data_IF_218756867390
#
_entry.id   IF_218756867390
#
_cell.length_a   1.000
_cell.length_b   1.000
_cell.length_c   1.000
_cell.angle_alpha   90.00
_cell.angle_beta   90.00
_cell.angle_gamma   90.00
#
_symmetry.space_group_name_H-M   'P 1'
#
loop_
_entity.id
_entity.type
_entity.pdbx_description
1 polymer ?
#
# COMPACT_ATOMS: atom_id res chain seq x y z
N UNK A 1 11.15 -2.22 -49.31
CA UNK A 1 11.42 -1.08 -49.84
C UNK A 1 10.19 -0.38 -49.99
N UNK A 2 9.54 0.26 -48.94
CA UNK A 2 10.60 1.75 -48.74
C UNK A 2 9.70 2.19 -46.72
N UNK A 3 10.62 2.76 -46.78
CA UNK A 3 10.93 3.05 -44.96
C UNK A 3 9.38 3.40 -45.00
N UNK A 4 9.31 3.27 -43.36
CA UNK A 4 8.11 5.03 -42.40
C UNK A 4 9.09 5.24 -41.40
N UNK A 5 9.18 6.45 -41.92
CA UNK A 5 9.92 7.19 -41.83
C UNK A 5 9.41 7.66 -40.08
N UNK A 6 9.92 7.72 -39.05
CA UNK A 6 9.91 8.02 -37.92
C UNK A 6 10.31 9.18 -37.66
N UNK A 7 9.57 10.14 -37.55
CA UNK A 7 10.40 11.59 -37.38
C UNK A 7 10.27 11.47 -35.70
N UNK A 8 11.75 11.70 -35.17
CA UNK A 8 12.41 11.93 -34.63
C UNK A 8 12.18 13.47 -33.95
N UNK A 9 11.04 13.84 -32.86
CA UNK A 9 11.86 15.22 -32.52
C UNK A 9 12.79 15.20 -31.66
N UNK A 10 14.14 15.69 -31.92
CA UNK A 10 15.04 15.63 -31.17
C UNK A 10 14.55 17.06 -30.06
N UNK A 11 14.33 16.49 -29.24
CA UNK A 11 14.47 17.54 -28.07
C UNK A 11 15.21 17.18 -27.24
N UNK A 12 16.30 18.11 -26.99
CA UNK A 12 17.68 18.25 -26.31
C UNK A 12 16.72 17.96 -24.76
N UNK A 13 18.08 16.91 -24.36
CA UNK A 13 17.64 16.18 -22.53
C UNK A 13 17.93 17.60 -22.11
N UNK A 14 16.54 18.46 -21.45
CA UNK A 14 16.68 18.65 -20.18
C UNK A 14 16.11 17.33 -18.99
N UNK A 15 17.39 17.42 -18.07
CA UNK A 15 17.53 16.78 -17.05
C UNK A 15 16.21 17.48 -16.06
N UNK A 16 15.26 16.60 -16.11
CA UNK A 16 14.37 16.41 -15.13
C UNK A 16 15.03 17.00 -14.03
N UNK A 17 15.16 17.84 -12.67
CA UNK A 17 15.23 18.29 -12.01
C UNK A 17 15.14 17.29 -10.87
N UNK A 18 15.89 17.20 -9.68
CA UNK A 18 15.96 16.28 -8.87
C UNK A 18 14.75 16.64 -7.09
N UNK A 19 14.03 17.82 -7.60
CA UNK A 19 13.60 18.66 -6.06
C UNK A 19 12.03 18.17 -6.76
N UNK A 20 11.21 16.77 -6.01
CA UNK A 20 9.91 17.05 -6.50
C UNK A 20 8.87 16.79 -5.03
N UNK A 21 7.94 17.53 -5.03
CA UNK A 21 7.29 17.36 -3.90
C UNK A 21 5.85 16.46 -4.34
N UNK A 22 5.29 15.95 -3.33
CA UNK A 22 4.30 14.80 -3.17
C UNK A 22 3.30 15.50 -2.76
N UNK A 23 2.23 15.64 -3.32
CA UNK A 23 0.94 15.99 -2.42
C UNK A 23 0.02 15.10 -2.15
N UNK A 24 -0.96 14.90 -1.28
CA UNK A 24 -2.56 13.93 -1.24
C UNK A 24 -3.53 14.86 -0.85
N UNK A 25 -4.16 15.72 -1.13
CA UNK A 25 -5.35 16.56 -0.85
C UNK A 25 -6.75 15.90 -0.54
N UNK A 26 -7.12 16.20 0.01
CA UNK A 26 -8.53 16.03 0.15
C UNK A 26 -9.44 16.76 -0.75
N UNK A 27 -10.59 16.12 -1.02
CA UNK A 27 -11.51 16.87 -2.10
C UNK A 27 -11.39 17.91 -2.64
N UNK A 28 -12.41 18.73 -0.75
CA UNK A 28 -12.27 19.93 -0.89
C UNK A 28 -11.68 21.17 -0.74
N UNK A 29 -9.81 20.96 -1.63
CA UNK A 29 -8.96 22.01 -1.15
C UNK A 29 -7.99 21.42 -2.52
N UNK A 30 -8.43 21.09 -3.66
CA UNK A 30 -7.56 20.18 -4.60
C UNK A 30 -7.24 21.95 -5.33
N UNK A 31 -5.73 21.35 -5.32
CA UNK A 31 -5.08 22.45 -6.48
C UNK A 31 -6.08 22.52 -7.62
N UNK A 32 -5.60 23.18 -8.14
CA UNK A 32 -6.07 23.34 -10.20
C UNK A 32 -6.34 22.74 -10.91
N UNK A 33 -4.82 22.13 -10.21
CA UNK A 33 -4.11 20.98 -11.20
C UNK A 33 -4.73 19.79 -10.66
N UNK A 34 -4.48 19.73 -9.61
CA UNK A 34 -5.46 18.49 -9.18
C UNK A 34 -6.51 18.29 -9.81
N UNK A 35 -7.85 19.17 -9.56
CA UNK A 35 -8.64 19.14 -10.17
C UNK A 35 -9.20 18.72 -10.90
N UNK A 36 -8.04 19.22 -12.27
CA UNK A 36 -7.99 18.80 -13.36
C UNK A 36 -7.16 16.93 -13.83
N UNK A 37 -6.39 16.67 -13.06
CA UNK A 37 -5.87 15.55 -13.13
C UNK A 37 -7.19 14.31 -12.59
N UNK A 38 -8.26 14.88 -12.00
CA UNK A 38 -9.64 14.41 -11.52
C UNK A 38 -10.52 14.06 -12.91
N UNK A 39 -10.63 15.50 -13.43
CA UNK A 39 -11.25 15.43 -14.54
C UNK A 39 -10.55 14.85 -15.67
N UNK A 40 -9.31 14.42 -15.83
CA UNK A 40 -8.62 13.44 -17.01
C UNK A 40 -8.52 12.23 -16.68
N UNK A 41 -8.80 11.60 -15.34
CA UNK A 41 -9.08 10.34 -15.33
C UNK A 41 -10.55 9.82 -15.42
N UNK A 42 -11.32 11.27 -15.03
CA UNK A 42 -13.08 10.79 -15.52
C UNK A 42 -13.22 10.45 -16.69
N UNK A 43 -12.97 11.13 -17.59
CA UNK A 43 -12.67 11.22 -18.84
C UNK A 43 -12.22 9.43 -19.21
N UNK A 44 -10.64 9.60 -19.11
CA UNK A 44 -10.33 8.51 -19.75
C UNK A 44 -11.36 6.97 -19.01
N UNK A 45 -12.07 7.22 -18.02
CA UNK A 45 -12.60 6.02 -17.04
C UNK A 45 -14.44 6.63 -17.62
N UNK A 46 -14.75 7.16 -18.76
CA UNK A 46 -16.16 7.29 -18.95
C UNK A 46 -16.19 6.21 -20.09
N UNK A 47 -17.73 5.42 -19.51
CA UNK A 47 -18.20 4.49 -20.24
C UNK A 47 -18.69 4.92 -21.37
N UNK A 48 -19.01 5.82 -22.01
CA UNK A 48 -18.88 6.93 -22.96
C UNK A 48 -18.43 7.35 -24.04
N UNK A 49 -18.20 7.12 -25.15
CA UNK A 49 -17.11 7.18 -25.80
C UNK A 49 -16.57 8.94 -25.97
N UNK A 50 -15.48 9.21 -26.03
CA UNK A 50 -15.26 11.00 -25.91
C UNK A 50 -15.34 11.24 -26.83
N UNK A 51 -15.99 12.77 -27.28
CA UNK A 51 -16.22 13.26 -28.28
C UNK A 51 -15.04 14.60 -28.40
N UNK A 52 -15.20 15.15 -29.43
CA UNK A 52 -14.22 16.56 -29.56
C UNK A 52 -15.02 17.67 -29.09
N UNK A 53 -16.43 17.81 -29.22
CA UNK A 53 -17.48 18.67 -28.29
C UNK A 53 -16.76 19.28 -27.01
N UNK A 54 -16.79 17.67 -26.20
CA UNK A 54 -16.53 17.76 -25.00
C UNK A 54 -14.86 18.08 -24.07
N UNK A 55 -14.02 17.59 -25.53
CA UNK A 55 -12.61 17.83 -25.29
C UNK A 55 -12.12 18.87 -25.84
N UNK A 56 -12.32 19.32 -27.22
CA UNK A 56 -11.58 20.43 -27.77
C UNK A 56 -12.21 21.92 -26.80
N UNK A 57 -12.79 22.12 -26.10
CA UNK A 57 -12.80 23.77 -25.04
C UNK A 57 -11.89 23.87 -23.85
N UNK A 58 -11.62 22.27 -23.44
CA UNK A 58 -10.63 22.02 -22.68
C UNK A 58 -8.98 21.93 -22.90
N UNK A 59 -8.79 22.12 -24.25
CA UNK A 59 -7.45 22.04 -24.62
C UNK A 59 -7.23 23.61 -24.55
N UNK A 60 -5.93 24.01 -23.80
CA UNK A 60 -5.64 25.10 -24.50
C UNK A 60 -4.99 25.60 -26.38
N UNK A 61 -5.92 26.72 -26.87
CA UNK A 61 -5.62 26.91 -28.13
C UNK A 61 -4.05 27.11 -28.82
N UNK A 62 -3.63 27.83 -28.00
CA UNK A 62 -2.18 28.15 -28.29
C UNK A 62 -1.10 26.97 -28.36
N UNK A 63 -1.39 25.98 -27.51
CA UNK A 63 -0.40 24.79 -27.86
C UNK A 63 -1.61 23.58 -28.30
N UNK A 64 -2.40 23.21 -28.59
CA UNK A 64 -3.51 22.66 -29.55
C UNK A 64 -4.01 22.81 -30.59
N UNK A 65 -3.30 22.93 -31.95
CA UNK A 65 -4.30 23.16 -32.85
C UNK A 65 -5.82 22.08 -33.28
N UNK A 66 -6.80 22.91 -33.72
CA UNK A 66 -8.02 21.59 -34.08
C UNK A 66 -7.44 20.30 -34.21
N UNK A 67 -6.29 20.37 -35.68
CA UNK A 67 -5.48 19.20 -35.97
C UNK A 67 -5.09 18.33 -34.72
N UNK A 68 -4.80 18.47 -33.90
CA UNK A 68 -3.61 18.08 -33.17
C UNK A 68 -5.20 17.65 -31.71
N UNK A 69 -6.17 17.82 -31.58
CA UNK A 69 -6.79 18.16 -30.65
C UNK A 69 -7.95 17.38 -31.50
N UNK A 70 -7.88 16.74 -32.36
CA UNK A 70 -8.84 15.64 -33.20
C UNK A 70 -7.61 14.22 -33.00
N UNK A 71 -6.48 14.44 -33.27
CA UNK A 71 -5.20 13.31 -32.73
C UNK A 71 -5.27 12.56 -31.49
N UNK A 72 -5.17 14.03 -30.58
CA UNK A 72 -5.38 13.37 -29.54
C UNK A 72 -6.86 12.50 -28.99
N UNK A 73 -7.81 13.35 -29.41
CA UNK A 73 -9.12 12.32 -29.25
C UNK A 73 -9.19 10.82 -30.05
N UNK A 74 -8.57 10.88 -31.13
CA UNK A 74 -8.49 9.74 -31.66
C UNK A 74 -7.63 8.86 -30.77
N UNK A 75 -6.79 9.10 -30.69
CA UNK A 75 -5.47 8.49 -29.74
C UNK A 75 -6.19 8.05 -28.60
N UNK A 76 -6.63 8.96 -27.76
CA UNK A 76 -7.15 8.68 -26.36
C UNK A 76 -8.58 7.67 -26.18
N UNK A 77 -9.80 7.70 -27.17
CA UNK A 77 -10.39 6.73 -27.75
C UNK A 77 -10.02 5.25 -27.98
N UNK A 78 -9.00 5.18 -28.85
CA UNK A 78 -8.38 4.08 -29.40
C UNK A 78 -7.24 3.31 -29.14
N UNK A 79 -6.74 4.18 -28.14
CA UNK A 79 -5.56 3.18 -27.68
C UNK A 79 -5.45 3.39 -26.04
N UNK A 80 -6.00 4.39 -25.14
CA UNK A 80 -5.51 4.95 -24.18
C UNK A 80 -6.94 4.36 -23.47
N UNK A 81 -7.92 4.96 -23.83
CA UNK A 81 -9.27 4.54 -22.82
C UNK A 81 -9.39 2.61 -23.13
N UNK A 82 -9.58 1.66 -23.37
CA UNK A 82 -9.15 0.42 -23.76
C UNK A 82 -8.74 -0.22 -22.78
N UNK A 83 -7.93 0.67 -22.24
CA UNK A 83 -6.76 -0.13 -20.89
C UNK A 83 -7.43 0.02 -19.55
N UNK A 84 -8.41 1.28 -19.98
CA UNK A 84 -8.86 1.48 -18.47
C UNK A 84 -10.03 0.53 -17.97
N UNK A 85 -10.64 0.27 -17.11
CA UNK A 85 -10.29 1.48 -15.87
C UNK A 85 -8.75 2.20 -15.22
N UNK A 86 -8.78 3.28 -15.04
CA UNK A 86 -7.47 3.70 -14.40
C UNK A 86 -7.42 4.04 -13.41
N UNK A 87 -6.41 4.01 -12.43
CA UNK A 87 -6.80 4.21 -10.85
C UNK A 87 -5.28 5.21 -10.82
N UNK A 88 -5.34 6.61 -10.21
CA UNK A 88 -4.52 7.01 -9.91
C UNK A 88 -3.76 6.60 -8.84
N UNK A 89 -1.68 6.03 -8.93
CA UNK A 89 -1.76 5.06 -7.99
C UNK A 89 -0.57 6.74 -6.94
N UNK A 90 -0.34 7.16 -7.53
CA UNK A 90 0.11 8.67 -7.05
C UNK A 90 0.70 9.77 -8.09
N UNK A 91 0.55 10.71 -7.90
CA UNK A 91 1.06 12.30 -8.48
C UNK A 91 1.91 13.00 -7.69
N UNK A 92 2.42 13.58 -8.79
CA UNK A 92 3.66 14.65 -8.49
C UNK A 92 3.57 16.21 -8.70
N UNK A 93 3.85 17.13 -8.75
CA UNK A 93 3.28 18.45 -9.13
C UNK A 93 4.90 18.38 -9.67
N UNK A 94 4.95 19.17 -11.21
CA UNK A 94 6.19 19.33 -11.68
C UNK A 94 7.17 20.63 -11.08
N UNK A 95 8.35 20.95 -11.33
CA UNK A 95 9.33 21.96 -10.83
C UNK A 95 8.65 23.53 -11.58
N UNK A 96 8.32 24.34 -10.79
CA UNK A 96 7.95 25.95 -11.26
C UNK A 96 6.79 25.88 -11.08
N UNK A 97 5.72 25.63 -10.59
CA UNK A 97 4.31 26.01 -9.79
C UNK A 97 3.50 25.14 -9.84
N UNK A 98 2.06 25.36 -9.71
CA UNK A 98 0.78 24.92 -9.54
C UNK A 98 0.30 24.47 -11.10
N UNK A 99 1.42 24.74 -12.32
CA UNK A 99 0.61 24.33 -13.69
C UNK A 99 1.38 23.16 -14.67
N UNK A 100 1.63 22.02 -13.83
CA UNK A 100 1.66 20.97 -14.36
C UNK A 100 2.15 20.04 -13.08
N UNK A 101 1.98 18.67 -13.66
CA UNK A 101 2.04 17.26 -12.67
C UNK A 101 2.59 15.77 -13.49
N UNK A 102 2.70 14.94 -13.08
CA UNK A 102 2.95 13.48 -13.69
C UNK A 102 2.03 13.08 -12.17
N UNK A 103 1.30 11.75 -12.88
CA UNK A 103 0.63 11.00 -12.55
C UNK A 103 0.63 9.20 -12.81
N UNK A 104 1.27 9.15 -12.10
CA UNK A 104 1.02 7.06 -12.19
C UNK A 104 -0.41 6.63 -12.27
N UNK A 105 -0.51 6.17 -13.44
CA UNK A 105 -1.78 5.47 -13.45
C UNK A 105 -1.62 4.27 -13.73
N UNK A 106 -2.63 3.08 -13.04
CA UNK A 106 -2.54 1.67 -13.05
C UNK A 106 -3.70 1.60 -14.10
N UNK A 107 -4.00 0.74 -14.81
CA UNK A 107 -4.90 0.21 -15.87
C UNK A 107 -5.69 -0.96 -15.52
N UNK A 108 -7.06 -1.81 -16.11
CA UNK A 108 -7.20 -2.90 -15.31
C UNK A 108 -6.69 -3.94 -15.61
N UNK A 109 -5.62 -3.93 -16.11
CA UNK A 109 -4.40 -5.39 -16.63
C UNK A 109 -3.43 -4.83 -15.32
N UNK A 110 -2.84 -3.80 -14.82
CA UNK A 110 -2.04 -3.45 -14.03
C UNK A 110 -0.86 -2.92 -14.52
N UNK A 111 -1.00 -2.67 -16.46
CA UNK A 111 -0.29 -1.63 -16.43
C UNK A 111 0.29 -0.06 -16.08
N UNK A 112 1.22 -0.29 -15.85
CA UNK A 112 1.62 1.23 -14.90
C UNK A 112 2.11 2.32 -16.19
N UNK A 113 1.26 3.34 -16.21
CA UNK A 113 1.45 4.70 -17.34
C UNK A 113 1.81 5.86 -16.52
N UNK A 114 3.10 6.68 -16.97
CA UNK A 114 2.78 8.07 -16.12
C UNK A 114 2.29 8.91 -17.02
N UNK A 115 1.03 9.09 -16.42
CA UNK A 115 0.05 10.61 -17.39
C UNK A 115 1.45 12.56 -16.88
N UNK A 116 1.39 12.71 -17.87
CA UNK A 116 2.12 13.91 -18.02
C UNK A 116 1.12 14.98 -18.40
N UNK A 117 1.16 15.89 -17.55
CA UNK A 117 -0.34 17.14 -18.42
C UNK A 117 0.64 18.61 -17.71
N UNK A 118 0.22 19.41 -18.00
CA UNK A 118 -0.10 21.12 -17.76
C UNK A 118 -1.13 21.52 -18.58
N UNK A 119 -1.12 22.86 -17.24
CA UNK A 119 -2.17 24.05 -17.87
C UNK A 119 -1.71 25.13 -18.10
N UNK A 120 -2.63 25.65 -18.78
CA UNK A 120 -2.08 26.77 -18.97
C UNK A 120 -2.71 28.01 -18.14
N UNK A 121 -2.65 29.50 -18.02
CA UNK A 121 -3.28 30.46 -16.69
C UNK A 121 -4.42 30.34 -16.63
N UNK A 122 -5.38 30.00 -17.41
CA UNK A 122 -7.03 29.73 -17.51
C UNK A 122 -7.37 28.41 -17.23
N UNK A 123 -6.59 27.73 -17.15
CA UNK A 123 -6.66 26.38 -16.53
C UNK A 123 -7.05 25.12 -17.62
N UNK A 124 -6.86 25.39 -18.72
CA UNK A 124 -7.09 24.36 -19.47
C UNK A 124 -5.92 23.55 -20.21
N UNK A 125 -5.97 22.84 -20.64
CA UNK A 125 -4.73 21.38 -21.25
C UNK A 125 -3.73 21.93 -21.61
N UNK A 126 -2.75 22.46 -21.50
CA UNK A 126 -1.56 23.24 -22.61
C UNK A 126 -0.79 21.59 -23.31
N UNK A 127 -0.18 20.74 -22.30
CA UNK A 127 0.18 19.56 -22.56
C UNK A 127 -0.64 18.32 -22.18
N UNK A 128 -0.34 17.18 -22.86
CA UNK A 128 -0.67 15.75 -22.47
C UNK A 128 -0.08 14.89 -22.96
N UNK A 129 0.69 13.58 -22.23
CA UNK A 129 1.20 12.58 -22.50
C UNK A 129 1.30 11.49 -21.55
N UNK A 130 1.52 10.78 -22.36
CA UNK A 130 1.00 8.97 -21.74
C UNK A 130 2.94 8.28 -22.30
N UNK A 131 3.64 8.25 -21.27
CA UNK A 131 4.58 7.37 -20.73
C UNK A 131 4.22 5.86 -20.66
N UNK A 132 4.78 4.62 -21.28
CA UNK A 132 5.14 3.58 -20.05
C UNK A 132 6.21 3.97 -19.22
N UNK A 133 5.49 3.81 -17.91
CA UNK A 133 5.95 4.03 -16.80
C UNK A 133 7.75 3.08 -16.57
N UNK A 134 8.95 4.42 -16.71
CA UNK A 134 10.00 3.98 -16.32
C UNK A 134 10.30 3.66 -14.92
N UNK A 135 9.28 3.88 -14.15
CA UNK A 135 9.57 4.23 -12.50
C UNK A 135 9.70 2.71 -11.89
N UNK A 136 8.85 1.60 -12.96
CA UNK A 136 9.23 0.49 -12.01
C UNK A 136 10.06 -0.43 -13.13
N UNK A 137 11.17 -1.25 -12.79
CA UNK A 137 12.02 -1.58 -14.10
C UNK A 137 11.11 -3.25 -14.02
N UNK A 138 11.84 -3.65 -14.76
CA UNK A 138 10.94 -4.85 -15.66
C UNK A 138 10.71 -5.91 -14.44
N UNK A 139 9.45 -6.70 -14.39
CA UNK A 139 9.29 -7.81 -13.77
C UNK A 139 10.46 -8.64 -13.61
N UNK A 140 10.90 -8.96 -12.46
CA UNK A 140 12.26 -9.94 -11.92
C UNK A 140 12.06 -11.41 -12.55
N UNK A 141 13.25 -11.91 -12.72
CA UNK A 141 12.83 -13.10 -13.72
C UNK A 141 13.92 -14.43 -13.09
N UNK A 142 14.24 -13.88 -11.61
CA UNK A 142 15.28 -14.59 -10.90
C UNK A 142 15.19 -14.26 -9.43
N UNK A 143 15.03 -14.96 -8.52
CA UNK A 143 15.27 -14.69 -6.84
C UNK A 143 16.73 -14.01 -6.61
N UNK A 144 17.57 -14.23 -7.34
CA UNK A 144 18.91 -13.50 -7.46
C UNK A 144 18.74 -11.72 -7.89
N UNK A 145 18.03 -11.67 -8.71
CA UNK A 145 18.09 -10.52 -9.42
C UNK A 145 16.76 -9.35 -8.22
N UNK A 146 16.44 -10.15 -7.54
CA UNK A 146 14.96 -9.73 -6.70
C UNK A 146 15.93 -9.13 -5.61
N UNK A 147 16.92 -10.11 -4.94
CA UNK A 147 17.88 -9.92 -3.74
C UNK A 147 18.69 -8.80 -4.36
N UNK A 148 19.19 -8.78 -5.40
CA UNK A 148 20.14 -7.86 -5.78
C UNK A 148 19.24 -5.97 -5.53
N UNK A 149 17.88 -6.43 -6.86
CA UNK A 149 17.43 -5.00 -6.62
C UNK A 149 16.70 -4.04 -5.23
N UNK A 150 16.38 -5.46 -4.65
CA UNK A 150 15.73 -4.69 -3.31
C UNK A 150 16.97 -4.38 -2.20
N UNK A 151 18.34 -5.09 -2.20
CA UNK A 151 19.83 -4.28 -2.10
C UNK A 151 20.35 -3.01 -2.71
N UNK A 152 19.73 -2.75 -3.55
CA UNK A 152 20.24 -1.59 -4.33
C UNK A 152 19.04 -0.19 -3.71
N UNK A 153 18.33 -0.50 -3.35
CA UNK A 153 17.27 0.07 -2.90
C UNK A 153 17.46 0.56 -1.58
N UNK A 154 17.94 -0.64 -0.63
CA UNK A 154 18.26 -0.82 0.58
C UNK A 154 18.79 -1.83 1.26
N UNK A 155 20.57 -1.42 1.90
CA UNK A 155 20.79 -2.41 2.40
C UNK A 155 20.47 -3.01 3.59
N UNK A 156 19.44 -2.31 4.17
CA UNK A 156 19.00 -3.02 5.14
C UNK A 156 17.77 -3.74 4.76
N UNK A 157 17.61 -4.88 4.06
CA UNK A 157 16.58 -5.53 3.64
C UNK A 157 15.77 -7.04 4.12
N UNK A 158 15.02 -7.48 4.43
CA UNK A 158 14.74 -9.22 4.64
C UNK A 158 14.15 -8.81 3.49
N UNK A 159 14.12 -10.46 3.29
CA UNK A 159 13.13 -11.66 2.02
C UNK A 159 13.31 -12.80 2.63
N UNK A 160 11.68 -13.52 2.50
CA UNK A 160 11.37 -14.38 2.25
C UNK A 160 11.06 -15.30 1.56
N UNK A 161 11.08 -15.84 0.61
CA UNK A 161 9.97 -16.60 -0.37
C UNK A 161 10.15 -18.45 0.22
N UNK A 162 8.71 -18.91 0.47
CA UNK A 162 8.94 -20.07 1.28
C UNK A 162 7.44 -20.96 -0.04
N UNK A 163 8.22 -22.14 -0.35
CA UNK A 163 6.64 -22.78 -1.04
C UNK A 163 7.11 -23.90 -0.56
N UNK A 164 5.63 -24.46 0.00
CA UNK A 164 5.31 -25.74 1.22
C UNK A 164 3.92 -26.63 0.07
N UNK A 165 4.06 -28.02 0.32
CA UNK A 165 2.75 -28.46 0.11
C UNK A 165 2.49 -29.73 0.94
N UNK A 166 1.79 -29.54 1.42
CA UNK A 166 1.17 -30.73 2.60
C UNK A 166 1.98 -31.12 4.05
N UNK A 167 2.29 -30.24 4.14
CA UNK A 167 3.45 -29.60 5.81
C UNK A 167 4.83 -29.59 5.38
N UNK A 168 5.28 -30.04 3.81
CA UNK A 168 6.64 -30.34 3.43
C UNK A 168 6.87 -28.84 3.01
N UNK A 169 8.13 -28.69 3.25
CA UNK A 169 8.47 -27.45 3.13
C UNK A 169 9.39 -28.03 1.65
N UNK A 170 9.27 -27.39 0.29
CA UNK A 170 9.74 -27.67 -0.84
C UNK A 170 10.89 -26.36 -1.47
N UNK A 171 10.63 -25.66 -0.65
CA UNK A 171 11.76 -24.19 -1.24
C UNK A 171 11.80 -23.33 -0.37
N UNK A 172 13.03 -22.68 0.07
CA UNK A 172 12.92 -21.66 0.85
C UNK A 172 13.98 -20.44 0.44
N UNK A 173 13.55 -19.29 0.38
CA UNK A 173 14.77 -18.25 -0.41
C UNK A 173 14.82 -17.27 0.46
N UNK A 174 15.68 -16.96 1.10
CA UNK A 174 15.86 -16.20 2.26
C UNK A 174 17.16 -14.81 1.66
N UNK A 175 16.75 -13.92 2.59
CA UNK A 175 17.74 -12.62 2.37
C UNK A 175 17.42 -12.14 4.22
N UNK A 176 18.92 -12.27 5.48
CA UNK A 176 17.85 -11.89 6.43
C UNK A 176 16.99 -11.98 7.38
N UNK A 177 16.16 -13.02 7.33
CA UNK A 177 14.83 -13.30 7.49
C UNK A 177 14.45 -14.03 8.87
N UNK A 178 15.53 -13.55 9.51
CA UNK A 178 15.45 -14.13 11.28
C UNK A 178 15.82 -12.60 11.32
N UNK A 179 16.12 -11.21 10.78
CA UNK A 179 16.28 -10.28 11.37
C UNK A 179 14.87 -9.45 11.44
N UNK A 180 15.15 -8.93 13.04
CA UNK A 180 13.67 -7.91 13.33
C UNK A 180 13.92 -6.93 12.61
N UNK A 181 12.42 -6.32 12.04
CA UNK A 181 12.55 -4.87 11.04
C UNK A 181 11.00 -4.45 11.52
N UNK A 182 10.36 -3.22 11.48
CA UNK A 182 9.59 -2.71 11.87
C UNK A 182 8.39 -3.36 10.59
N UNK A 183 7.57 -3.35 10.99
CA UNK A 183 6.27 -4.11 9.78
C UNK A 183 5.49 -3.54 9.14
N UNK A 184 5.29 -2.64 10.10
CA UNK A 184 4.14 -1.48 10.30
C UNK A 184 2.68 -2.04 9.76
N UNK A 185 1.87 -1.65 9.14
CA UNK A 185 0.59 -2.14 9.13
C UNK A 185 0.02 -3.61 8.45
N UNK A 186 1.33 -4.54 8.33
CA UNK A 186 1.06 -5.45 8.75
C UNK A 186 0.84 -5.99 9.75
N UNK A 187 0.63 -5.55 11.27
CA UNK A 187 0.54 -5.91 12.35
C UNK A 187 -0.65 -6.31 12.27
N UNK A 188 -1.99 -5.74 11.61
CA UNK A 188 -3.11 -6.03 11.35
C UNK A 188 -3.09 -7.85 11.27
N UNK A 189 -2.60 -8.32 10.64
CA UNK A 189 -2.86 -9.88 10.51
C UNK A 189 -2.90 -10.11 12.21
N UNK A 190 -2.44 -10.01 13.09
CA UNK A 190 -2.45 -10.22 14.42
C UNK A 190 -4.19 -9.61 15.09
N UNK A 191 -3.84 -8.37 14.89
CA UNK A 191 -5.67 -8.09 14.95
C UNK A 191 -6.66 -8.95 14.34
N UNK A 192 -6.36 -9.32 12.99
CA UNK A 192 -7.28 -10.59 12.59
C UNK A 192 -7.59 -11.51 13.20
N UNK A 193 -6.07 -12.02 13.82
CA UNK A 193 -5.92 -13.34 14.52
C UNK A 193 -6.62 -13.44 15.59
N UNK A 194 -6.84 -12.40 16.42
CA UNK A 194 -7.45 -12.01 17.47
C UNK A 194 -9.18 -12.11 17.48
N UNK A 195 -9.44 -11.33 16.31
CA UNK A 195 -10.86 -11.45 15.49
C UNK A 195 -11.40 -12.72 15.50
N UNK A 196 -10.73 -13.25 14.88
CA UNK A 196 -10.98 -15.03 14.42
C UNK A 196 -10.60 -15.86 15.56
N UNK A 197 -9.84 -15.52 16.28
CA UNK A 197 -9.92 -16.69 17.19
C UNK A 197 -11.29 -16.58 18.27
N UNK A 198 -12.08 -15.19 18.73
CA UNK A 198 -12.93 -14.72 19.36
C UNK A 198 -14.27 -15.62 18.69
N UNK A 199 -14.14 -15.35 17.41
CA UNK A 199 -15.18 -15.78 16.25
C UNK A 199 -15.44 -17.26 16.23
N UNK A 200 -14.18 -17.82 16.35
CA UNK A 200 -13.72 -19.54 16.00
C UNK A 200 -14.42 -20.27 17.61
N UNK A 201 -14.36 -19.23 18.87
CA UNK A 201 -14.82 -19.64 20.04
C UNK A 201 -16.39 -19.22 20.20
N UNK A 202 -16.98 -18.54 19.28
CA UNK A 202 -18.33 -18.23 19.79
C UNK A 202 -18.10 -17.33 20.94
N UNK A 203 -17.34 -16.11 20.80
CA UNK A 203 -17.60 -15.19 22.40
C UNK A 203 -17.66 -13.70 20.85
N UNK A 204 -17.44 -13.47 20.10
CA UNK A 204 -17.64 -12.73 18.71
C UNK A 204 -18.48 -13.10 17.58
N UNK A 205 -19.09 -12.70 16.74
CA UNK A 205 -19.78 -12.70 15.51
C UNK A 205 -19.32 -11.93 14.40
N UNK A 206 -19.30 -12.34 13.66
CA UNK A 206 -18.93 -11.47 12.10
C UNK A 206 -20.06 -10.37 11.88
N UNK A 207 -21.77 -10.58 12.62
CA UNK A 207 -22.08 -9.72 12.49
C UNK A 207 -22.94 -8.78 13.69
N UNK A 208 -21.70 -8.98 14.85
CA UNK A 208 -22.13 -8.30 15.85
C UNK A 208 -21.41 -6.69 15.04
N UNK A 209 -22.52 -5.53 15.94
CA UNK A 209 -22.08 -4.40 15.69
C UNK A 209 -21.19 -3.51 16.25
N UNK A 210 -20.40 -2.93 15.69
CA UNK A 210 -19.35 -2.31 16.56
C UNK A 210 -19.51 -0.55 16.08
N UNK A 211 -19.43 0.76 16.60
CA UNK A 211 -19.89 1.85 16.88
C UNK A 211 -18.42 2.46 16.09
N UNK A 212 -18.27 2.92 15.44
CA UNK A 212 -17.49 4.10 14.85
C UNK A 212 -17.43 5.57 15.44
N UNK A 213 -16.48 5.61 16.60
CA UNK A 213 -16.64 6.81 17.96
C UNK A 213 -15.59 7.84 17.39
N UNK A 214 -15.63 8.88 17.47
CA UNK A 214 -14.50 10.29 17.46
C UNK A 214 -13.28 9.50 17.95
N UNK A 215 -13.01 8.58 19.45
CA UNK A 215 -11.74 8.42 20.18
C UNK A 215 -11.25 7.43 19.63
N UNK A 216 -11.87 6.34 18.57
CA UNK A 216 -10.71 6.15 17.51
C UNK A 216 -10.82 5.94 16.65
N UNK A 217 -11.65 7.14 16.05
CA UNK A 217 -10.86 7.67 14.63
C UNK A 217 -9.26 8.10 14.67
N UNK A 218 -8.84 7.71 13.38
CA UNK A 218 -7.10 7.73 13.19
C UNK A 218 -6.75 8.10 11.87
N UNK A 219 -5.80 9.13 11.53
CA UNK A 219 -5.23 9.36 10.77
C UNK A 219 -4.69 8.28 9.60
N UNK A 220 -3.74 8.70 8.52
CA UNK A 220 -3.51 7.46 7.70
C UNK A 220 -4.21 6.73 6.90
N UNK A 221 -4.26 5.59 6.74
CA UNK A 221 -4.82 4.91 5.47
C UNK A 221 -6.62 4.52 6.20
N UNK A 222 -7.19 4.41 5.20
CA UNK A 222 -8.61 4.18 5.31
C UNK A 222 -9.44 5.74 5.56
N UNK A 223 -11.40 4.79 5.35
CA UNK A 223 -12.02 5.83 4.80
C UNK A 223 -12.86 5.77 6.11
N UNK A 224 -12.67 5.19 6.90
CA UNK A 224 -13.86 5.06 8.14
C UNK A 224 -13.48 6.33 9.31
N UNK A 225 -12.26 7.11 9.42
CA UNK A 225 -12.47 8.06 9.85
C UNK A 225 -13.17 9.18 9.55
N UNK A 226 -13.59 9.25 8.25
CA UNK A 226 -14.79 10.49 7.23
C UNK A 226 -16.08 10.29 8.30
N UNK A 227 -16.35 8.95 8.34
CA UNK A 227 -17.74 8.23 8.72
C UNK A 227 -18.44 9.07 10.09
N UNK A 228 -19.55 9.45 9.86
CA UNK A 228 -20.02 10.09 10.72
C UNK A 228 -20.13 9.28 12.33
N UNK A 229 -19.31 9.98 13.43
CA UNK A 229 -19.11 8.87 15.13
C UNK A 229 -21.26 8.56 15.30
N UNK A 230 -21.19 7.58 15.98
CA UNK A 230 -22.73 6.77 15.83
C UNK A 230 -22.73 6.11 15.12
N UNK A 231 -22.12 5.68 13.80
CA UNK A 231 -21.80 4.82 12.92
C UNK A 231 -22.13 3.53 13.04
N UNK A 232 -23.03 2.65 13.18
CA UNK A 232 -23.04 1.43 13.38
C UNK A 232 -22.24 0.37 12.02
N UNK A 233 -21.38 -0.54 12.14
CA UNK A 233 -21.05 -0.97 10.95
C UNK A 233 -20.26 -2.64 11.92
N UNK A 234 -20.89 -3.66 10.64
CA UNK A 234 -20.38 -5.31 11.36
C UNK A 234 -18.95 -5.50 11.36
N UNK A 235 -18.55 -6.19 12.85
CA UNK A 235 -17.42 -7.20 12.80
C UNK A 235 -16.59 -7.04 11.32
N UNK A 236 -17.20 -7.64 10.59
CA UNK A 236 -16.82 -8.26 9.28
C UNK A 236 -16.66 -7.20 8.21
N UNK A 237 -17.17 -6.00 8.17
CA UNK A 237 -16.89 -4.85 7.17
C UNK A 237 -15.65 -3.92 8.00
N UNK A 238 -15.51 -3.84 9.48
CA UNK A 238 -14.20 -3.64 9.66
C UNK A 238 -13.24 -4.20 9.56
N UNK A 239 -13.56 -5.48 9.73
CA UNK A 239 -11.82 -6.51 9.40
C UNK A 239 -11.78 -6.25 7.81
N UNK A 240 -12.66 -6.35 7.37
CA UNK A 240 -12.85 -6.23 5.74
C UNK A 240 -11.91 -4.63 5.30
N UNK A 241 -12.50 -3.53 5.89
CA UNK A 241 -11.69 -2.18 5.62
C UNK A 241 -10.53 -2.20 6.24
N UNK A 242 -10.20 -2.83 7.53
CA UNK A 242 -8.61 -3.46 7.97
C UNK A 242 -7.46 -3.65 7.28
N UNK A 243 -8.39 -5.11 6.80
CA UNK A 243 -7.27 -5.64 5.51
C UNK A 243 -7.07 -5.26 4.37
N UNK A 244 -8.03 -4.93 3.84
CA UNK A 244 -8.18 -4.47 2.03
C UNK A 244 -8.03 -2.89 2.18
N UNK A 245 -8.33 -2.06 3.03
CA UNK A 245 -7.72 -0.60 2.69
C UNK A 245 -7.02 -0.47 3.81
N UNK A 246 -5.90 -1.27 4.53
CA UNK A 246 -5.64 -0.88 5.58
C UNK A 246 -6.10 -0.01 6.68
N UNK A 247 -7.17 -0.35 6.84
CA UNK A 247 -8.26 1.53 7.69
C UNK A 247 -7.42 1.66 9.31
N UNK A 248 -7.07 2.32 9.64
CA UNK A 248 -6.36 2.59 10.97
C UNK A 248 -7.60 2.88 11.86
N UNK A 249 -8.54 3.14 11.27
CA UNK A 249 -9.86 3.82 12.52
C UNK A 249 -10.73 1.97 12.31
N UNK A 250 -10.27 1.37 11.50
CA UNK A 250 -11.04 -0.17 11.93
C UNK A 250 -9.66 -1.12 12.47
N UNK A 251 -8.81 -0.68 12.60
CA UNK A 251 -8.12 -1.45 13.62
C UNK A 251 -8.43 -0.82 14.77
N UNK A 252 -8.23 0.53 15.06
CA UNK A 252 -8.61 0.69 16.80
C UNK A 252 -9.84 0.04 17.05
N UNK A 253 -11.05 0.31 16.80
CA UNK A 253 -12.21 -0.09 16.90
C UNK A 253 -12.08 -1.72 16.96
N UNK A 254 -11.74 -2.35 16.39
CA UNK A 254 -11.48 -3.83 16.33
C UNK A 254 -10.46 -4.14 17.52
N UNK A 255 -8.94 -3.56 17.60
CA UNK A 255 -7.91 -3.59 18.72
C UNK A 255 -8.82 -3.74 20.44
N UNK A 256 -9.77 -2.37 20.27
CA UNK A 256 -10.68 -2.30 21.29
C UNK A 256 -11.81 -3.29 21.68
N UNK A 257 -12.09 -3.66 20.60
CA UNK A 257 -12.91 -5.07 20.68
C UNK A 257 -12.47 -6.08 21.17
N UNK A 258 -11.56 -6.84 20.44
CA UNK A 258 -11.23 -7.92 21.31
C UNK A 258 -9.81 -7.63 22.34
N UNK A 259 -9.75 -6.68 22.73
CA UNK A 259 -9.10 -5.90 24.36
C UNK A 259 -7.50 -6.93 24.00
N UNK A 260 -6.48 -6.43 24.67
CA UNK A 260 -5.08 -6.70 25.09
C UNK A 260 -4.53 -7.98 25.19
N UNK A 261 -5.35 -8.32 25.75
CA UNK A 261 -5.30 -9.82 26.77
C UNK A 261 -5.14 -10.92 24.82
N UNK A 262 -6.91 -10.49 24.57
CA UNK A 262 -6.86 -11.41 23.43
C UNK A 262 -5.65 -11.26 21.81
N UNK A 263 -5.06 -9.69 21.69
CA UNK A 263 -3.77 -9.53 21.29
C UNK A 263 -2.89 -9.83 21.53
N UNK A 264 -2.00 -9.72 22.74
CA UNK A 264 -0.99 -10.64 22.96
C UNK A 264 -1.07 -12.01 23.16
N UNK A 265 -2.06 -12.74 23.25
CA UNK A 265 -2.63 -14.82 22.89
C UNK A 265 -2.57 -14.40 21.07
N UNK A 266 -3.46 -13.52 20.54
CA UNK A 266 -3.22 -13.73 19.20
C UNK A 266 -1.55 -13.46 18.38
N UNK A 267 -0.83 -13.04 18.77
CA UNK A 267 0.35 -12.58 18.97
C UNK A 267 1.05 -13.71 18.72
N UNK A 268 1.07 -14.66 20.16
CA UNK A 268 1.68 -15.78 20.40
C UNK A 268 1.18 -17.09 19.17
N UNK A 269 -0.17 -16.80 19.45
CA UNK A 269 -1.17 -18.28 18.68
C UNK A 269 -0.80 -18.15 17.10
N UNK A 270 -0.13 -16.92 16.62
CA UNK A 270 0.27 -16.89 15.20
C UNK A 270 1.43 -16.97 15.09
N UNK A 271 2.38 -17.06 16.06
CA UNK A 271 3.74 -17.44 15.97
C UNK A 271 4.98 -16.43 15.82
N UNK A 272 4.39 -15.46 16.36
CA UNK A 272 5.68 -14.56 16.48
C UNK A 272 6.51 -14.97 17.39
N UNK A 273 8.34 -14.86 16.93
CA UNK A 273 9.07 -15.36 17.93
C UNK A 273 9.59 -14.64 19.34
N UNK A 274 8.97 -13.35 19.37
CA UNK A 274 9.00 -12.70 20.93
C UNK A 274 8.14 -11.70 20.55
N UNK A 275 6.87 -12.05 21.60
CA UNK A 275 5.57 -11.65 21.73
C UNK A 275 6.08 -10.51 22.19
N UNK A 276 7.28 -10.07 23.27
CA UNK A 276 7.31 -9.32 23.99
C UNK A 276 7.26 -7.77 23.09
N UNK A 277 7.93 -7.55 22.19
CA UNK A 277 8.24 -6.97 21.25
C UNK A 277 7.22 -5.97 20.33
N UNK A 278 5.51 -6.62 20.83
CA UNK A 278 4.57 -5.92 20.60
C UNK A 278 3.74 -5.79 21.22
N UNK A 279 4.46 -5.92 22.62
CA UNK A 279 4.13 -5.24 23.89
C UNK A 279 4.71 -3.91 24.81
N UNK A 280 3.80 -3.00 25.63
CA UNK A 280 1.84 -2.88 24.89
C UNK A 280 1.66 -2.51 23.31
N UNK A 281 0.66 -3.14 23.27
CA UNK A 281 0.33 -3.72 21.53
C UNK A 281 -0.10 -2.33 20.97
N UNK A 282 0.51 -1.39 20.61
CA UNK A 282 0.05 0.29 20.34
C UNK A 282 -1.25 0.18 18.88
N UNK A 283 -2.06 0.82 19.41
CA UNK A 283 -2.72 1.31 18.27
C UNK A 283 -2.20 1.85 17.52
N UNK A 284 -3.23 2.54 15.94
CA UNK A 284 -2.49 3.33 15.09
C UNK A 284 -2.70 4.87 15.53
N UNK A 285 -3.64 4.91 16.80
CA UNK A 285 -3.93 5.97 17.02
C UNK A 285 -2.98 6.62 18.02
N UNK A 286 -2.40 5.49 19.27
CA UNK A 286 -1.43 5.75 19.95
C UNK A 286 0.18 6.13 19.13
N UNK A 287 0.04 5.19 18.63
CA UNK A 287 1.44 5.16 16.87
C UNK A 287 1.65 6.91 16.52
N UNK A 288 0.55 7.37 16.01
CA UNK A 288 0.26 9.09 15.71
C UNK A 288 0.11 10.04 16.86
N UNK A 289 -0.49 9.74 17.44
CA UNK A 289 -0.47 10.25 18.98
C UNK A 289 1.40 10.71 19.44
N UNK A 290 1.90 9.36 19.74
CA UNK A 290 3.26 9.62 20.10
C UNK A 290 4.73 10.51 18.98
N UNK A 291 4.26 10.01 17.76
CA UNK A 291 4.62 10.19 16.67
C UNK A 291 4.54 12.24 16.15
N UNK A 292 3.36 12.28 16.60
CA UNK A 292 3.33 13.90 16.15
C UNK A 292 4.13 14.79 16.96
N UNK A 293 4.73 15.95 16.47
CA UNK A 293 5.67 17.28 16.58
C UNK A 293 6.01 17.69 18.06
N UNK A 294 4.67 17.36 18.76
CA UNK A 294 4.31 17.69 20.46
C UNK A 294 5.42 16.65 21.04
N UNK A 295 5.15 15.60 20.65
CA UNK A 295 5.86 14.34 21.76
C UNK A 295 7.29 13.52 20.69
N UNK A 296 7.86 14.54 20.46
CA UNK A 296 9.53 14.08 20.13
C UNK A 296 10.21 13.88 21.25
N UNK A 297 10.00 14.18 22.40
CA UNK A 297 10.70 13.93 23.57
C UNK A 297 10.23 12.25 24.08
N UNK A 298 8.95 12.49 24.06
CA UNK A 298 8.66 11.18 24.73
C UNK A 298 8.37 9.89 23.34
N UNK A 299 8.96 10.51 22.03
CA UNK A 299 8.99 9.61 21.11
C UNK A 299 10.83 8.66 21.69
N UNK A 300 11.46 9.53 21.79
CA UNK A 300 13.18 9.78 22.17
C UNK A 300 13.16 8.61 23.10
N UNK A 301 12.36 9.02 24.09
CA UNK A 301 12.40 7.95 25.15
C UNK A 301 11.29 6.34 25.47
N UNK A 302 10.79 6.27 24.27
CA UNK A 302 9.69 5.06 24.10
C UNK A 302 11.45 3.56 23.94
N UNK A 303 11.82 3.52 23.03
CA UNK A 303 12.59 2.36 22.90
C UNK A 303 13.31 1.81 24.09
N UNK A 304 14.02 3.39 25.08
CA UNK A 304 14.39 2.26 26.66
C UNK A 304 13.79 2.81 28.16
N UNK A 305 12.28 2.96 27.53
CA UNK A 305 11.34 2.98 28.17
C UNK A 305 10.63 1.19 28.74
N UNK A 306 10.24 0.72 30.23
CA UNK A 306 9.91 -0.06 30.34
C UNK A 306 8.30 -0.06 30.08
N UNK A 307 7.82 -1.49 30.53
CA UNK A 307 6.72 -1.68 30.34
C UNK A 307 5.43 -0.94 30.77
N UNK A 308 5.38 -0.22 32.11
CA UNK A 308 4.80 0.21 32.51
C UNK A 308 5.00 1.63 32.34
N UNK A 309 6.16 2.41 32.26
CA UNK A 309 6.21 3.59 31.42
C UNK A 309 5.59 3.76 30.25
N UNK A 310 5.89 3.00 28.98
CA UNK A 310 5.07 2.90 28.40
C UNK A 310 3.77 3.21 28.31
N UNK A 311 2.67 2.05 29.35
CA UNK A 311 1.45 2.44 29.33
C UNK A 311 1.16 3.50 30.19
N UNK A 312 1.97 4.29 31.02
CA UNK A 312 1.90 5.54 31.45
C UNK A 312 1.60 6.34 30.38
N UNK A 313 2.95 6.30 29.21
CA UNK A 313 2.73 7.11 28.04
C UNK A 313 2.13 7.29 27.48
N UNK A 314 1.49 6.03 27.29
CA UNK A 314 -0.09 5.90 25.80
C UNK A 314 -1.39 6.30 26.88
N UNK A 315 -1.21 5.99 28.12
CA UNK A 315 -2.45 6.47 28.80
C UNK A 315 -1.96 7.73 28.74
N UNK A 316 -1.49 8.74 28.90
CA UNK A 316 -1.43 10.25 29.13
C UNK A 316 -1.71 11.50 28.19
N UNK A 317 -1.80 10.53 26.52
CA UNK A 317 -1.67 11.41 25.14
C UNK A 317 -3.49 11.62 25.01
N UNK A 318 -4.01 11.55 26.06
CA UNK A 318 -5.39 11.34 25.77
C UNK A 318 -6.50 11.06 24.65
N UNK A 319 -7.59 11.43 24.53
CA UNK A 319 -8.69 11.49 23.40
C UNK A 319 -8.30 12.44 22.33
N UNK A 320 -7.26 13.09 22.20
CA UNK A 320 -7.37 14.68 21.52
C UNK A 320 -6.69 13.75 20.36
N UNK A 321 -7.45 14.48 19.22
CA UNK A 321 -7.77 13.92 17.76
C UNK A 321 -6.16 14.03 17.45
N UNK A 322 -5.79 13.39 16.85
CA UNK A 322 -4.17 13.69 16.10
C UNK A 322 -4.49 14.00 14.34
N UNK A 323 -3.80 15.43 14.41
CA UNK A 323 -3.99 15.98 13.05
C UNK A 323 -3.61 14.99 11.94
N UNK A 324 -3.66 14.76 10.61
CA UNK A 324 -3.46 14.10 9.70
C UNK A 324 -2.19 15.01 9.08
N UNK A 325 -1.48 15.92 9.15
CA UNK A 325 -0.50 16.39 9.27
C UNK A 325 0.73 15.81 10.14
N UNK A 326 0.02 14.93 10.91
CA UNK A 326 1.42 14.29 11.93
C UNK A 326 1.98 13.14 11.18
N UNK A 327 1.65 12.16 9.97
CA UNK A 327 2.03 11.74 9.17
C UNK A 327 3.50 12.35 8.37
N UNK A 328 3.24 13.49 8.20
CA UNK A 328 4.35 14.47 6.98
C UNK A 328 5.74 14.80 8.17
N UNK A 329 6.78 13.47 8.53
CA UNK A 329 7.63 13.60 8.78
C UNK A 329 8.58 12.88 8.57
N UNK A 330 10.14 13.59 8.23
CA UNK A 330 11.17 13.70 7.10
C UNK A 330 12.14 12.38 8.25
N UNK A 331 11.06 11.66 9.27
CA UNK A 331 12.08 11.18 10.42
C UNK A 331 11.35 9.50 10.35
N UNK A 332 12.25 8.37 10.23
CA UNK A 332 12.43 7.25 10.59
C UNK A 332 11.84 6.84 11.87
N UNK A 333 10.81 7.13 12.78
CA UNK A 333 10.73 7.06 14.18
C UNK A 333 10.78 5.25 14.36
N UNK A 334 10.61 4.59 13.62
CA UNK A 334 11.18 3.09 13.67
C UNK A 334 12.30 2.93 14.31
N UNK A 335 13.30 3.49 14.33
CA UNK A 335 14.56 3.72 14.94
C UNK A 335 14.85 4.04 16.56
N UNK A 336 13.43 4.70 17.33
CA UNK A 336 13.57 4.89 18.41
C UNK A 336 12.26 3.58 18.73
N UNK A 337 12.25 2.38 18.22
CA UNK A 337 11.28 1.59 18.48
C UNK A 337 9.86 1.84 18.65
N UNK A 338 9.60 2.93 17.42
CA UNK A 338 8.27 3.08 17.06
C UNK A 338 7.73 2.89 15.71
N UNK A 339 7.11 1.24 15.80
CA UNK A 339 6.58 0.60 14.65
C UNK A 339 6.08 -0.53 15.73
N UNK A 340 5.49 -1.55 14.41
CA UNK A 340 5.30 -2.83 15.31
C UNK A 340 6.65 -3.61 14.62
N UNK A 341 7.31 -4.72 15.27
CA UNK A 341 8.43 -5.28 14.76
C UNK A 341 8.51 -6.44 14.58
N UNK A 342 8.94 -7.04 13.53
CA UNK A 342 8.72 -8.69 13.13
C UNK A 342 9.51 -8.83 12.76
N UNK A 343 10.04 -10.50 12.38
CA UNK A 343 10.51 -10.47 11.41
C UNK A 343 9.57 -11.21 9.76
N UNK A 344 10.54 -11.38 9.30
CA UNK A 344 9.81 -12.09 7.88
C UNK A 344 8.89 -13.36 8.13
N UNK A 345 10.28 -14.43 8.63
CA UNK A 345 9.28 -15.46 9.12
C UNK A 345 8.41 -15.23 10.24
N UNK A 346 8.26 -14.48 11.11
CA UNK A 346 6.87 -14.13 11.55
C UNK A 346 5.75 -13.96 10.66
N UNK A 347 6.07 -12.80 9.81
CA UNK A 347 4.99 -12.54 9.15
C UNK A 347 4.64 -13.83 7.85
N UNK A 348 5.73 -14.36 7.90
CA UNK A 348 5.03 -15.92 7.00
C UNK A 348 4.42 -16.47 7.56
N UNK A 349 4.44 -16.63 8.68
CA UNK A 349 4.02 -17.64 9.95
C UNK A 349 2.43 -17.28 10.32
N UNK A 350 1.99 -16.14 10.00
CA UNK A 350 1.14 -15.63 10.47
C UNK A 350 0.28 -15.82 9.85
N UNK A 351 0.29 -15.72 8.24
CA UNK A 351 -0.25 -15.65 7.06
C UNK A 351 -0.55 -17.53 6.97
N UNK A 352 0.31 -18.32 6.89
CA UNK A 352 0.26 -19.78 7.58
C UNK A 352 -1.05 -19.61 8.06
N UNK A 353 -1.16 -19.45 9.51
CA UNK A 353 -1.85 -19.76 10.52
C UNK A 353 -3.05 -19.44 10.52
N UNK A 354 -3.20 -18.00 9.81
CA UNK A 354 -4.67 -17.20 9.29
C UNK A 354 -5.44 -18.07 8.50
N UNK A 355 -4.70 -18.58 7.34
CA UNK A 355 -4.88 -19.79 6.02
C UNK A 355 -5.63 -20.96 7.08
N UNK A 356 -4.85 -21.47 7.44
CA UNK A 356 -5.35 -22.86 8.19
C UNK A 356 -6.27 -22.50 9.30
N UNK A 357 -6.84 -21.31 9.81
CA UNK A 357 -8.14 -20.94 10.47
C UNK A 357 -9.42 -20.75 9.42
N UNK A 358 -9.57 -19.93 8.19
CA UNK A 358 -10.08 -20.12 6.76
C UNK A 358 -11.00 -21.34 6.81
N UNK A 359 -10.33 -22.38 7.06
CA UNK A 359 -10.82 -24.18 6.83
C UNK A 359 -12.19 -23.86 7.27
N UNK A 360 -12.39 -23.68 8.37
CA UNK A 360 -13.29 -23.58 9.79
C UNK A 360 -14.45 -22.38 9.94
N UNK A 361 -13.45 -21.17 9.04
CA UNK A 361 -14.52 -20.08 9.00
C UNK A 361 -14.26 -19.36 7.51
N UNK A 362 -15.04 -19.66 6.62
CA UNK A 362 -15.26 -19.20 5.26
C UNK A 362 -14.93 -17.45 5.24
N UNK A 363 -15.78 -16.81 6.26
CA UNK A 363 -15.92 -15.13 6.33
C UNK A 363 -14.12 -14.74 6.80
N UNK A 364 -13.74 -15.13 7.45
CA UNK A 364 -12.47 -15.18 7.59
C UNK A 364 -11.74 -15.35 5.65
N UNK A 365 -11.97 -15.96 5.15
CA UNK A 365 -11.64 -16.31 4.10
C UNK A 365 -11.99 -14.74 2.99
N UNK A 366 -13.12 -14.17 3.03
CA UNK A 366 -13.41 -13.18 2.71
C UNK A 366 -12.52 -11.97 2.89
N UNK A 367 -12.50 -12.01 4.20
CA UNK A 367 -11.56 -10.74 4.81
C UNK A 367 -10.34 -10.55 4.06
N UNK A 368 -9.44 -11.88 4.40
CA UNK A 368 -8.20 -12.08 3.48
C UNK A 368 -7.93 -11.85 2.29
N UNK A 369 -9.04 -12.23 1.52
CA UNK A 369 -9.07 -12.05 -0.02
C UNK A 369 -9.62 -10.16 -0.60
N UNK A 370 -9.65 -9.34 0.69
CA UNK A 370 -9.86 -8.16 0.54
C UNK A 370 -9.24 -7.47 0.05
N UNK A 371 -7.69 -7.50 -0.07
CA UNK A 371 -6.83 -7.28 -0.58
C UNK A 371 -6.65 -7.63 -2.04
N UNK A 372 -7.11 -6.88 -2.93
CA UNK A 372 -6.65 -7.37 -4.33
C UNK A 372 -5.65 -6.77 -5.41
N UNK A 373 -4.51 -7.18 -4.73
CA UNK A 373 -3.20 -6.34 -5.08
C UNK A 373 -2.09 -7.66 -5.16
N UNK A 374 -1.86 -8.28 -6.22
CA UNK A 374 -1.12 -9.43 -7.09
C UNK A 374 -0.49 -10.12 -7.56
N UNK A 375 -0.10 -10.68 -8.29
CA UNK A 375 0.86 -11.06 -9.70
C UNK A 375 -0.23 -11.82 -10.04
N UNK A 376 -0.84 -12.13 -11.32
CA UNK A 376 -1.11 -13.43 -11.97
C UNK A 376 -0.66 -14.57 -12.26
N UNK A 377 -1.25 -15.78 -11.53
CA UNK A 377 -1.06 -17.12 -11.16
C UNK A 377 -1.56 -17.99 -11.08
N UNK A 378 -0.89 -18.88 -12.29
CA UNK A 378 -1.79 -20.30 -12.88
C UNK A 378 -1.95 -21.02 -12.23
N UNK A 379 -3.43 -21.78 -11.91
CA UNK A 379 -4.15 -22.58 -10.79
C UNK A 379 -4.38 -22.31 -9.38
N UNK A 380 -4.14 -20.70 -9.26
CA UNK A 380 -4.55 -19.95 -8.25
C UNK A 380 -5.87 -20.30 -7.52
N UNK A 381 -5.81 -20.78 -6.22
CA UNK A 381 -7.02 -21.20 -5.49
C UNK A 381 -7.64 -20.12 -4.83
N UNK A 382 -6.47 -19.58 -3.94
CA UNK A 382 -6.50 -18.33 -2.91
C UNK A 382 -5.53 -17.43 -2.82
N UNK A 383 -5.40 -16.12 -2.53
CA UNK A 383 -4.69 -15.00 -2.75
C UNK A 383 -4.80 -14.37 -1.69
N UNK A 384 -3.99 -13.76 -0.62
CA UNK A 384 -4.28 -12.90 0.15
C UNK A 384 -3.08 -12.05 0.43
N UNK A 385 -3.09 -10.57 0.23
CA UNK A 385 -1.74 -9.90 0.88
C UNK A 385 -1.38 -8.74 1.67
N UNK A 386 -0.57 -8.20 2.48
CA UNK A 386 -0.82 -7.16 3.24
C UNK A 386 0.89 -6.67 2.97
N UNK A 387 0.50 -5.14 2.82
CA UNK A 387 1.68 -3.85 2.86
C UNK A 387 1.34 -3.10 3.94
N UNK A 388 2.48 -2.60 4.40
CA UNK A 388 2.73 -1.81 5.54
C UNK A 388 3.65 -0.40 5.34
N UNK A 389 3.73 0.41 5.56
CA UNK A 389 4.33 2.09 4.80
C UNK A 389 4.73 2.55 6.26
N UNK A 390 5.58 3.32 6.69
CA UNK A 390 5.92 4.25 7.07
C UNK A 390 6.66 5.11 6.76
N UNK A 391 7.42 6.36 7.53
CA UNK A 391 8.32 7.04 7.39
C UNK A 391 9.57 5.83 7.52
N UNK A 392 10.61 6.00 5.74
CA UNK A 392 11.46 5.23 5.91
C UNK A 392 11.42 3.33 6.19
N UNK A 393 10.07 3.06 5.84
CA UNK A 393 9.72 1.23 6.28
C UNK A 393 8.93 1.20 4.91
N UNK A 394 8.82 0.42 4.67
CA UNK A 394 7.91 -0.45 2.96
C UNK A 394 8.27 -1.75 3.34
N UNK A 395 7.25 -2.87 3.74
CA UNK A 395 6.81 -4.15 3.97
C UNK A 395 5.72 -4.58 3.36
N UNK A 396 6.26 -5.32 2.36
CA UNK A 396 4.85 -6.04 1.64
C UNK A 396 5.09 -7.85 2.14
N UNK A 397 3.67 -8.38 1.68
CA UNK A 397 3.91 -9.43 2.19
C UNK A 397 2.81 -10.35 1.47
N UNK A 398 2.82 -11.56 0.38
CA UNK A 398 1.77 -11.86 -0.08
C UNK A 398 1.52 -13.73 0.43
N UNK A 399 0.50 -13.97 0.16
CA UNK A 399 0.46 -15.81 0.57
C UNK A 399 -0.55 -16.16 -0.79
N UNK A 400 -0.06 -17.54 -1.10
CA UNK A 400 -1.16 -17.43 -2.38
C UNK A 400 -1.53 -19.51 -2.22
N UNK A 401 -2.03 -19.76 -2.15
CA UNK A 401 -2.20 -21.41 -2.60
C UNK A 401 -3.10 -21.57 -4.15
N UNK A 402 -2.34 -22.64 -4.59
CA UNK A 402 -2.49 -23.22 -5.75
C UNK A 402 -3.40 -24.27 -5.46
N UNK A 403 -4.28 -24.67 -6.58
CA UNK A 403 -5.44 -25.51 -6.47
C UNK A 403 -4.62 -27.12 -5.93
N UNK A 404 -3.63 -27.64 -6.52
CA UNK A 404 -2.73 -28.47 -5.98
C UNK A 404 -2.77 -28.58 -4.48
N UNK A 405 -2.99 -27.30 -3.97
CA UNK A 405 -2.73 -27.24 -2.07
C UNK A 405 -1.32 -26.98 -1.84
N UNK A 406 -0.34 -26.38 -2.64
CA UNK A 406 0.69 -25.64 -2.92
C UNK A 406 0.44 -24.33 -2.07
N UNK A 407 0.76 -24.20 -0.86
CA UNK A 407 0.94 -23.09 -0.23
C UNK A 407 2.76 -22.18 -0.63
N UNK A 408 2.68 -20.93 -0.87
CA UNK A 408 3.41 -20.14 -1.60
C UNK A 408 3.69 -18.61 -0.11
N UNK A 409 4.37 -18.49 0.40
CA UNK A 409 4.31 -17.00 0.84
C UNK A 409 5.52 -16.48 0.20
N UNK A 410 5.50 -15.44 -0.01
CA UNK A 410 6.78 -13.99 -0.08
C UNK A 410 6.16 -12.78 0.06
N UNK A 411 7.70 -12.25 1.61
CA UNK A 411 7.62 -11.42 2.64
C UNK A 411 8.96 -10.53 2.29
N UNK A 412 8.54 -9.09 2.27
CA UNK A 412 10.22 -8.25 2.16
C UNK A 412 9.67 -7.18 3.27
N UNK A 413 11.21 -7.08 3.77
CA UNK A 413 11.01 -5.40 4.91
C UNK A 413 12.06 -5.03 4.30
N UNK A 414 12.09 -3.75 3.88
CA UNK A 414 12.93 -2.78 3.31
C UNK A 414 12.79 -1.73 4.20
N UNK A 415 14.13 -1.18 4.73
CA UNK A 415 13.94 -0.05 5.91
C UNK A 415 15.22 0.97 5.56
N UNK A 416 14.79 2.18 5.36
CA UNK A 416 16.09 3.37 5.33
C UNK A 416 15.64 4.04 6.62
N UNK A 417 17.27 4.56 7.22
CA UNK A 417 17.14 5.51 8.64
C UNK A 417 17.04 6.72 7.95
N UNK A 418 17.55 6.75 6.84
CA UNK A 418 18.09 8.45 6.65
C UNK A 418 17.33 8.47 5.44
N UNK A 419 16.95 10.20 4.67
CA UNK A 419 16.50 9.97 3.20
C UNK A 419 15.18 9.09 3.19
N UNK A 420 14.15 9.51 3.93
CA UNK A 420 13.05 8.19 4.18
C UNK A 420 12.33 8.81 2.95
N UNK A 421 11.87 9.75 2.18
CA UNK A 421 11.51 9.97 1.07
C UNK A 421 12.36 9.91 -0.20
N UNK A 422 13.45 8.62 -0.22
CA UNK A 422 13.77 7.95 -0.86
C UNK A 422 13.12 7.04 -1.13
N UNK A 423 12.35 5.95 -0.26
CA UNK A 423 12.04 4.80 -0.07
C UNK A 423 10.37 4.44 -0.55
N UNK A 424 9.76 6.17 -0.46
CA UNK A 424 8.36 6.46 -0.51
C UNK A 424 8.84 6.45 -2.31
N UNK A 425 9.59 6.87 -3.31
CA UNK A 425 9.49 6.85 -4.79
C UNK A 425 9.93 5.41 -5.20
N UNK A 426 10.26 4.57 -4.24
CA UNK A 426 10.25 3.15 -4.69
C UNK A 426 9.54 1.77 -3.94
N UNK A 427 8.38 2.30 -3.22
CA UNK A 427 8.05 1.51 -2.67
C UNK A 427 6.85 0.56 -3.87
N UNK A 428 6.59 0.84 -4.89
CA UNK A 428 5.87 0.14 -5.99
C UNK A 428 6.81 -0.60 -6.50
N UNK A 429 7.70 -0.54 -6.65
CA UNK A 429 9.05 -1.17 -7.24
C UNK A 429 9.04 -2.55 -6.05
N UNK A 430 9.41 -1.98 -4.62
CA UNK A 430 9.46 -3.02 -3.64
C UNK A 430 8.47 -4.16 -3.57
N UNK A 431 7.09 -3.74 -3.88
CA UNK A 431 5.78 -4.02 -4.12
C UNK A 431 5.88 -5.45 -5.07
N UNK A 432 6.48 -4.79 -6.30
CA UNK A 432 6.02 -5.62 -7.81
C UNK A 432 7.46 -6.54 -7.71
N UNK A 433 8.41 -6.39 -6.89
CA UNK A 433 9.55 -7.47 -6.45
C UNK A 433 9.05 -8.57 -5.56
N UNK A 434 8.17 -8.12 -4.42
CA UNK A 434 7.02 -9.47 -3.96
C UNK A 434 6.60 -10.17 -4.52
N UNK A 435 6.21 -9.22 -5.84
CA UNK A 435 4.94 -10.31 -6.33
C UNK A 435 5.56 -11.00 -7.61
N UNK A 436 6.62 -10.47 -8.23
CA UNK A 436 7.56 -11.27 -8.97
C UNK A 436 8.57 -12.08 -7.82
N UNK A 437 8.73 -12.88 -6.95
CA UNK A 437 9.01 -13.25 -6.29
C UNK A 437 8.09 -14.56 -6.09
N UNK A 438 6.68 -14.39 -5.83
CA UNK A 438 5.56 -15.27 -5.30
C UNK A 438 5.44 -15.43 -6.71
N UNK A 439 5.49 -15.58 -7.77
CA UNK A 439 4.96 -15.81 -9.13
C UNK A 439 5.94 -16.54 -9.54
N UNK A 440 7.32 -16.34 -9.30
CA UNK A 440 8.47 -17.74 -9.46
C UNK A 440 8.52 -18.38 -9.29
N UNK A 441 7.97 -18.52 -7.45
CA UNK A 441 7.93 -19.46 -6.48
C UNK A 441 6.32 -20.14 -6.97
N UNK A 442 5.66 -19.42 -7.47
CA UNK A 442 4.09 -19.96 -8.07
C UNK A 442 4.48 -21.07 -9.02
N UNK A 443 5.47 -21.27 -9.72
CA UNK A 443 5.81 -21.72 -11.02
C UNK A 443 5.67 -23.05 -10.78
N UNK A 444 4.94 -24.19 -11.62
CA UNK A 444 5.57 -25.65 -11.17
C UNK A 444 6.85 -26.07 -11.58
N UNK A 445 7.97 -26.59 -10.90
CA UNK A 445 9.02 -27.31 -11.01
C UNK A 445 8.86 -27.76 -12.65
N UNK A 446 9.46 -27.92 -13.45
CA UNK A 446 9.53 -29.14 -14.45
C UNK A 446 10.47 -30.16 -14.12
N UNK A 447 9.92 -31.13 -13.33
CA UNK A 447 10.74 -31.72 -12.99
C UNK A 447 10.58 -32.56 -11.61
N UNK A 448 9.39 -33.58 -11.46
CA UNK A 448 9.18 -34.41 -10.31
C UNK A 448 8.27 -35.83 -10.57
#
# INVERSE_FOLDING_TARGET
>A
MTQLTMLAWSLVGCAVPSDIATGTSSPSNLSRTETRLHWIVDKLNSTEQLRGEDLAPELDTASFSPEDAERLLTYLNSVIRPQGPFVVVRFQRLPGGDDGLVALLRSRWGILTDLTFTSSTDGKVASWFFAASESIPPPATSFEEIKRRLKEISPETSLLVQRSRSGRQLTDVGLHSAEVKPMSSIFKLYVLGAVAAQVGDGTLSWKDQVVVSDDKKSPGTGTLRDTPAGTHISVHDAAKAMIGTSDNTAANILMDLVGEKALTRAVEDLGHHDPKLLSPFLSPHDMFGLTAGRNTDVAASWATSDQETKRAIIASLGEEHVEPSAMASDRAFWTQGLDWFASVEDISQAFRKLRLMVSKDPKLGEVLESTINGPAIDQLAFLSSKSGSAPGVQSTALMAELKDGTVVTAVAQVVLRDGVEMLDLRRDEISSLVADALRIASRRTSGG
#
